data_IF_646964016735
#
_entry.id   IF_646964016735
#
_cell.length_a   1.000
_cell.length_b   1.000
_cell.length_c   1.000
_cell.angle_alpha   90.00
_cell.angle_beta   90.00
_cell.angle_gamma   90.00
#
_symmetry.space_group_name_H-M   'P 1'
#
loop_
_entity.id
_entity.type
_entity.pdbx_description
1 polymer ?
#
# COMPACT_ATOMS: atom_id res chain seq x y z
N UNK A 1 -6.02 13.66 -7.03
CA UNK A 1 -5.20 12.69 -6.96
C UNK A 1 -4.57 12.58 -5.03
N UNK A 2 -5.26 11.02 -4.73
CA UNK A 2 -4.55 10.68 -3.23
C UNK A 2 -3.27 9.77 -3.67
N UNK A 3 -2.12 9.28 -2.72
CA UNK A 3 -1.24 8.62 -3.16
C UNK A 3 -1.48 8.27 -1.59
N UNK A 4 -1.44 6.73 -1.49
CA UNK A 4 -1.08 6.29 0.52
C UNK A 4 0.31 5.68 0.03
N UNK A 5 1.09 6.16 0.91
CA UNK A 5 2.51 5.28 1.58
C UNK A 5 2.21 5.08 2.75
N UNK A 6 3.37 4.30 3.23
CA UNK A 6 4.24 4.20 4.77
C UNK A 6 4.54 4.55 5.18
N UNK A 7 4.16 5.52 6.03
CA UNK A 7 5.64 6.06 6.78
C UNK A 7 6.44 4.89 7.48
N UNK A 8 7.83 5.20 7.33
CA UNK A 8 8.75 3.78 7.58
C UNK A 8 9.09 3.79 9.40
N UNK A 9 8.98 4.88 9.73
CA UNK A 9 9.30 4.67 11.11
C UNK A 9 8.57 4.46 12.14
N UNK A 10 7.02 4.78 12.04
CA UNK A 10 6.10 4.55 13.02
C UNK A 10 5.26 3.22 12.35
N UNK A 11 5.04 3.24 11.31
CA UNK A 11 4.47 2.00 9.94
C UNK A 11 3.40 3.17 10.09
N UNK A 12 2.95 4.15 9.94
CA UNK A 12 1.90 4.88 9.29
C UNK A 12 1.37 5.28 8.31
N UNK A 13 -0.36 4.85 7.98
CA UNK A 13 -0.47 5.66 7.10
C UNK A 13 -0.05 6.90 6.67
N UNK A 14 0.31 7.37 5.59
CA UNK A 14 0.01 8.84 5.20
C UNK A 14 -0.30 9.00 3.98
N UNK A 15 -1.36 10.27 3.76
CA UNK A 15 -2.02 9.67 2.48
C UNK A 15 -1.36 11.87 2.18
N UNK A 16 -1.01 11.47 0.62
CA UNK A 16 -0.43 12.75 0.37
C UNK A 16 -1.79 13.43 -0.95
N UNK A 17 -1.68 14.68 -0.34
CA UNK A 17 -3.25 15.09 -1.41
C UNK A 17 -2.97 16.92 -2.37
N UNK A 18 -1.32 16.91 -1.50
CA UNK A 18 -0.30 18.35 -2.39
C UNK A 18 0.77 18.09 -2.04
N UNK A 19 1.54 19.03 -2.76
CA UNK A 19 3.04 18.82 -2.89
C UNK A 19 3.14 18.25 -4.59
N UNK A 20 4.53 17.68 -4.29
CA UNK A 20 5.46 17.00 -5.53
C UNK A 20 4.77 15.60 -5.92
N UNK A 21 3.83 15.19 -6.86
CA UNK A 21 3.07 14.13 -7.14
C UNK A 21 3.92 13.14 -7.63
N UNK A 22 5.10 12.99 -8.62
CA UNK A 22 5.98 12.35 -8.78
C UNK A 22 6.86 11.84 -7.71
N UNK A 23 7.43 12.44 -6.38
CA UNK A 23 7.54 12.60 -5.57
C UNK A 23 6.43 11.53 -4.24
N UNK A 24 5.56 11.66 -4.41
CA UNK A 24 4.24 11.23 -3.65
C UNK A 24 3.87 9.67 -4.04
N UNK A 25 4.18 9.61 -5.54
CA UNK A 25 4.35 7.64 -6.35
C UNK A 25 5.21 7.33 -5.89
N UNK A 26 7.04 7.71 -5.61
CA UNK A 26 7.56 7.29 -5.60
C UNK A 26 7.71 6.11 -4.29
N UNK A 27 6.52 7.57 -3.55
CA UNK A 27 6.88 7.14 -1.89
C UNK A 27 5.91 5.85 -1.25
N UNK A 28 4.81 6.05 -2.57
CA UNK A 28 4.18 4.79 -2.38
C UNK A 28 4.49 3.95 -3.35
N UNK A 29 5.30 3.31 -4.40
CA UNK A 29 5.52 2.58 -4.96
C UNK A 29 7.26 2.17 -4.47
N UNK A 30 7.82 2.69 -3.76
CA UNK A 30 8.76 1.91 -2.86
C UNK A 30 8.78 0.60 -2.14
N UNK A 31 8.61 -0.81 -2.67
CA UNK A 31 8.16 -1.57 -1.89
C UNK A 31 9.87 -2.34 -1.11
N UNK A 32 9.85 -2.28 -0.02
CA UNK A 32 10.67 -2.62 0.45
C UNK A 32 11.47 -3.43 -0.14
N UNK A 33 13.24 -3.78 0.35
CA UNK A 33 13.87 -4.79 -0.33
C UNK A 33 14.19 -4.46 -2.33
N UNK A 34 13.19 -3.99 -2.75
CA UNK A 34 13.06 -4.01 -4.04
C UNK A 34 13.87 -2.22 -4.08
N UNK A 35 12.87 -1.50 -3.33
CA UNK A 35 13.52 0.12 -3.88
C UNK A 35 14.24 0.53 -2.16
N UNK A 36 14.62 1.95 -2.51
CA UNK A 36 14.92 2.79 -0.95
C UNK A 36 14.01 3.46 -1.11
N UNK A 37 13.86 3.46 -0.16
CA UNK A 37 12.64 4.66 1.04
C UNK A 37 12.85 5.52 0.40
N UNK A 38 11.78 6.52 0.19
CA UNK A 38 11.72 7.76 -0.87
C UNK A 38 11.32 8.55 0.37
N UNK A 39 12.22 9.51 0.94
CA UNK A 39 12.79 10.58 1.33
C UNK A 39 11.96 11.81 0.82
N UNK A 40 10.58 12.25 1.90
CA UNK A 40 10.22 13.19 1.71
C UNK A 40 10.33 14.38 3.31
N UNK A 41 10.95 15.21 3.13
CA UNK A 41 11.46 16.32 4.13
C UNK A 41 12.34 14.92 5.31
N UNK A 42 12.32 15.04 6.78
CA UNK A 42 12.52 14.50 7.71
C UNK A 42 12.36 12.65 7.34
N UNK A 43 11.13 12.40 6.73
CA UNK A 43 10.05 11.44 6.73
C UNK A 43 10.95 10.43 5.96
N UNK A 44 10.79 9.11 6.02
CA UNK A 44 11.06 8.61 5.08
C UNK A 44 9.48 7.28 4.77
N UNK A 45 8.95 7.04 3.55
CA UNK A 45 8.39 6.46 3.30
C UNK A 45 8.41 5.21 2.32
N UNK A 46 7.93 3.91 2.65
CA UNK A 46 7.74 2.96 1.61
C UNK A 46 5.95 2.50 1.17
N UNK A 47 6.15 1.52 0.51
CA UNK A 47 4.93 1.27 -0.33
C UNK A 47 3.60 1.30 0.19
N UNK A 48 2.91 1.78 -0.22
CA UNK A 48 1.58 2.15 0.48
C UNK A 48 0.93 0.90 0.89
N UNK A 49 0.90 -0.36 0.29
CA UNK A 49 0.50 -1.43 0.60
C UNK A 49 0.73 -2.57 1.73
N UNK A 50 1.74 -2.04 2.55
CA UNK A 50 2.01 -2.49 3.73
C UNK A 50 1.11 -2.22 4.64
N UNK A 51 -0.09 -0.97 4.42
CA UNK A 51 -0.69 -0.21 5.32
C UNK A 51 -2.36 0.01 5.02
N UNK A 52 -1.94 0.03 3.68
CA UNK A 52 -3.74 -0.31 2.96
C UNK A 52 -3.33 -0.03 1.52
N UNK A 53 -3.61 -1.84 0.91
CA UNK A 53 -3.16 -2.35 -0.56
C UNK A 53 -4.11 -1.95 -1.30
N UNK A 54 -5.58 -1.66 -0.94
CA UNK A 54 -6.70 -0.92 -1.69
C UNK A 54 -7.19 0.01 -0.72
N UNK A 55 -6.79 1.53 -0.67
CA UNK A 55 -7.33 2.14 -0.15
C UNK A 55 -8.86 2.95 -0.04
N UNK A 56 -9.71 1.98 -0.04
CA UNK A 56 -11.44 2.42 0.19
C UNK A 56 -11.79 3.14 1.04
N UNK A 57 -10.90 2.88 2.62
CA UNK A 57 -11.54 3.60 3.64
C UNK A 57 -10.62 5.04 3.27
N UNK A 58 -9.39 5.59 2.62
CA UNK A 58 -9.31 7.13 2.47
C UNK A 58 -10.24 7.86 1.26
N UNK A 59 -10.92 7.04 0.35
CA UNK A 59 -11.85 7.36 -0.37
C UNK A 59 -13.10 8.10 0.45
N UNK A 60 -13.52 7.01 1.17
CA UNK A 60 -14.56 7.56 1.80
C UNK A 60 -14.28 8.29 2.71
N UNK A 61 -13.58 8.37 3.95
CA UNK A 61 -12.43 9.80 4.19
C UNK A 61 -12.66 10.96 3.82
N UNK A 62 -12.44 10.89 2.23
CA UNK A 62 -12.36 12.03 1.91
C UNK A 62 -13.85 12.53 1.09
N UNK A 63 -14.89 11.77 1.35
CA UNK A 63 -16.30 12.06 0.91
C UNK A 63 -16.65 11.58 -0.58
N UNK A 64 -15.89 10.51 -0.78
CA UNK A 64 -16.93 9.67 -2.17
C UNK A 64 -18.23 9.46 -1.60
N UNK A 65 -19.06 9.25 -2.31
CA UNK A 65 -20.46 8.81 -2.41
C UNK A 65 -20.92 7.19 -2.90
N UNK A 66 -19.80 6.70 -3.67
CA UNK A 66 -19.52 5.68 -4.07
C UNK A 66 -17.66 5.18 -4.40
N UNK A 67 -17.57 4.51 -3.96
CA UNK A 67 -16.77 3.62 -4.13
C UNK A 67 -15.97 2.78 -5.06
N UNK A 68 -15.26 2.18 -5.91
CA UNK A 68 -15.14 1.25 -6.99
C UNK A 68 -13.89 0.46 -6.23
N UNK A 69 -13.72 -0.45 -5.98
CA UNK A 69 -12.51 -1.13 -5.23
C UNK A 69 -11.67 -2.21 -6.30
N UNK A 70 -10.46 -1.79 -7.20
CA UNK A 70 -9.80 -3.11 -8.19
C UNK A 70 -8.47 -3.09 -7.46
N UNK A 71 -9.12 -4.83 -6.66
CA UNK A 71 -7.89 -4.97 -6.36
C UNK A 71 -7.17 -6.52 -7.17
N UNK A 72 -5.73 -6.30 -7.03
CA UNK A 72 -4.95 -6.87 -8.42
C UNK A 72 -4.43 -7.62 -7.37
N UNK A 73 -4.13 -7.61 -6.22
CA UNK A 73 -3.18 -8.82 -5.71
C UNK A 73 -2.95 -10.16 -6.14
N UNK A 74 -1.87 -10.65 -6.29
CA UNK A 74 -1.91 -11.88 -6.20
C UNK A 74 -2.21 -12.86 -5.61
N UNK A 75 -2.60 -13.93 -5.91
CA UNK A 75 -3.04 -15.19 -4.98
C UNK A 75 -2.01 -15.48 -4.27
N UNK A 76 -1.62 -16.05 -3.21
CA UNK A 76 -0.76 -16.57 -2.15
C UNK A 76 0.40 -18.02 -2.91
N UNK A 77 -1.52 -18.48 -3.93
CA UNK A 77 -0.65 -19.94 -4.23
C UNK A 77 0.37 -19.94 -5.66
N UNK A 78 0.28 -19.08 -6.36
CA UNK A 78 1.53 -18.74 -7.01
C UNK A 78 2.83 -18.42 -6.55
N UNK A 79 2.97 -18.29 -5.19
CA UNK A 79 4.35 -17.32 -5.15
C UNK A 79 5.75 -18.65 -4.89
N UNK A 80 6.74 -18.52 -5.29
CA UNK A 80 7.54 -19.77 -4.94
C UNK A 80 8.41 -19.47 -3.37
N UNK A 81 7.97 -20.71 -2.65
CA UNK A 81 8.37 -20.18 -1.63
C UNK A 81 10.18 -21.13 -1.22
N UNK A 82 10.41 -21.73 -2.66
CA UNK A 82 11.62 -22.58 -2.62
C UNK A 82 12.97 -21.70 -2.30
N UNK A 83 12.75 -20.18 -1.63
CA UNK A 83 13.93 -19.53 -1.33
C UNK A 83 13.57 -18.00 -0.42
N UNK A 84 14.40 -17.76 0.41
CA UNK A 84 14.44 -17.24 1.59
C UNK A 84 13.43 -15.95 0.82
N UNK A 85 13.77 -14.91 -0.23
CA UNK A 85 13.20 -14.41 -0.65
C UNK A 85 12.04 -14.23 -1.22
N UNK A 86 11.27 -15.44 -1.68
CA UNK A 86 10.21 -15.62 -2.02
C UNK A 86 9.16 -16.37 -0.88
N UNK A 87 9.40 -16.88 -0.03
CA UNK A 87 9.52 -16.88 1.52
C UNK A 87 8.58 -15.48 2.21
N UNK A 88 9.82 -14.50 1.97
CA UNK A 88 9.60 -13.43 3.13
C UNK A 88 8.51 -12.43 1.79
N UNK A 89 8.61 -12.75 0.31
CA UNK A 89 7.79 -11.78 -0.15
C UNK A 89 6.29 -12.37 -0.15
N UNK A 90 5.87 -13.53 -0.20
CA UNK A 90 4.88 -14.62 0.52
C UNK A 90 4.21 -14.39 1.82
N UNK A 91 5.22 -13.75 2.94
CA UNK A 91 4.39 -13.39 3.92
C UNK A 91 3.87 -12.03 3.62
N UNK A 92 4.66 -11.40 3.19
CA UNK A 92 3.99 -9.70 2.52
C UNK A 92 2.69 -9.92 2.19
N UNK A 93 2.99 -11.06 1.30
CA UNK A 93 1.28 -10.69 0.01
C UNK A 93 0.46 -11.36 1.36
N UNK A 94 0.57 -12.38 2.02
CA UNK A 94 -0.31 -13.24 2.96
C UNK A 94 -1.01 -11.93 3.77
N UNK A 95 -0.18 -10.47 4.45
CA UNK A 95 -0.54 -9.73 5.32
C UNK A 95 -1.14 -8.84 4.57
N UNK A 96 -0.85 -9.02 2.92
CA UNK A 96 -1.34 -7.36 2.35
C UNK A 96 -3.01 -7.67 1.74
N UNK A 97 -3.26 -9.55 1.54
CA UNK A 97 -4.72 -9.75 1.31
C UNK A 97 -5.61 -9.82 2.38
N UNK A 98 -4.53 -10.19 3.57
CA UNK A 98 -5.75 -10.04 4.44
C UNK A 98 -6.28 -8.57 4.65
N UNK A 99 -5.33 -7.80 5.03
CA UNK A 99 -5.83 -5.85 4.96
C UNK A 99 -6.50 -5.41 3.40
N UNK A 100 -6.34 -5.87 2.81
CA UNK A 100 -7.20 -5.73 1.28
C UNK A 100 -8.49 -6.17 1.41
N UNK A 101 -8.70 -7.67 1.70
CA UNK A 101 -9.93 -8.13 2.24
C UNK A 101 -11.11 -7.29 3.54
N UNK A 102 -10.21 -7.28 4.60
CA UNK A 102 -10.77 -5.56 5.28
C UNK A 102 -11.13 -4.91 4.72
N UNK A 103 -10.29 -3.76 3.95
CA UNK A 103 -10.80 -2.61 3.35
C UNK A 103 -11.53 -2.76 2.23
N UNK A 104 -11.80 -3.46 1.60
CA UNK A 104 -12.61 -4.59 0.18
C UNK A 104 -14.17 -4.18 1.10
N UNK A 105 -14.23 -4.94 2.30
CA UNK A 105 -15.98 -4.72 3.29
C UNK A 105 -16.51 -3.17 2.97
N UNK A 106 -15.94 -2.35 2.94
CA UNK A 106 -16.07 -0.49 3.21
C UNK A 106 -16.26 -0.46 1.46
N UNK A 107 -15.93 -1.20 0.37
CA UNK A 107 -16.24 -0.58 -0.90
C UNK A 107 -18.18 -0.96 -0.86
N UNK A 108 -18.63 -0.39 -2.25
CA UNK A 108 -19.60 -0.78 -2.79
C UNK A 108 -19.74 -1.45 -3.84
N UNK A 109 -18.63 -1.29 -4.20
CA UNK A 109 -18.32 -2.55 -5.78
C UNK A 109 -16.56 -2.99 -5.99
#
# INVERSE_FOLDING_TARGET
LFIVATELQHGTRTVFNQGNTGQAVAASVSIPSMFIPTRIGKLQYVDGGLVSPVPVEVAKELGADVVIAVNILAQPENTPTSNIWGLFNQNINVMQNRLAAYEMKAADV
#
